data_IF_645402038839
#
_entry.id   IF_645402038839
#
_cell.length_a   1.000
_cell.length_b   1.000
_cell.length_c   1.000
_cell.angle_alpha   90.00
_cell.angle_beta   90.00
_cell.angle_gamma   90.00
#
_symmetry.space_group_name_H-M   'P 1'
#
loop_
_entity.id
_entity.type
_entity.pdbx_description
1 polymer ?
#
# COMPACT_ATOMS: atom_id res chain seq x y z
N UNK A 1 23.34 16.22 -37.63
CA UNK A 1 22.87 15.27 -37.04
C UNK A 1 22.10 15.57 -35.92
N UNK A 2 21.62 15.97 -35.17
CA UNK A 2 21.09 16.08 -33.71
C UNK A 2 20.96 14.59 -33.10
N UNK A 3 21.76 14.38 -32.09
CA UNK A 3 21.05 13.21 -30.84
C UNK A 3 19.88 13.38 -30.53
N UNK A 4 19.13 12.72 -31.13
CA UNK A 4 17.92 12.41 -30.64
C UNK A 4 18.10 11.48 -29.23
N UNK A 5 18.37 11.98 -27.97
CA UNK A 5 18.63 11.35 -26.86
C UNK A 5 17.29 10.26 -26.68
N UNK A 6 17.31 9.41 -26.80
CA UNK A 6 16.47 8.18 -26.81
C UNK A 6 15.74 8.54 -25.44
N UNK A 7 14.37 8.32 -25.73
CA UNK A 7 13.06 8.36 -24.89
C UNK A 7 12.98 7.51 -23.77
N UNK A 8 13.91 6.72 -24.16
CA UNK A 8 13.87 5.35 -22.91
C UNK A 8 14.59 5.78 -21.68
N UNK A 9 13.93 5.20 -20.26
CA UNK A 9 14.54 5.01 -19.38
C UNK A 9 15.59 3.86 -19.12
N UNK A 10 16.75 4.35 -18.83
CA UNK A 10 17.78 3.48 -18.31
C UNK A 10 17.18 2.19 -17.51
N UNK A 11 17.88 1.34 -17.67
CA UNK A 11 17.01 -0.23 -17.13
C UNK A 11 17.21 0.07 -15.28
N UNK A 12 17.80 0.30 -15.15
CA UNK A 12 18.57 0.65 -13.59
C UNK A 12 17.43 1.42 -13.16
N UNK A 13 16.50 2.63 -13.71
CA UNK A 13 15.44 3.30 -13.12
C UNK A 13 14.18 2.51 -13.15
N UNK A 14 14.27 1.30 -13.89
CA UNK A 14 12.68 0.49 -13.83
C UNK A 14 12.84 -0.54 -12.89
N UNK A 15 14.15 -0.39 -12.43
CA UNK A 15 14.03 -1.62 -11.50
C UNK A 15 13.13 -0.58 -9.62
N UNK A 16 12.86 -1.29 -9.01
CA UNK A 16 11.87 -1.29 -7.90
C UNK A 16 13.36 -0.98 -6.92
N UNK A 17 13.26 -0.26 -5.91
CA UNK A 17 13.81 0.48 -4.74
C UNK A 17 12.62 -0.21 -3.38
N UNK A 18 13.56 -0.40 -2.43
CA UNK A 18 12.09 -0.83 -1.47
C UNK A 18 11.35 0.44 -0.48
N UNK A 19 12.15 1.32 -0.77
CA UNK A 19 11.24 2.22 -0.97
C UNK A 19 9.73 2.68 -1.38
N UNK A 20 9.85 2.12 -2.54
CA UNK A 20 9.34 2.12 -3.91
C UNK A 20 8.20 0.99 -4.24
N UNK A 21 8.28 0.12 -2.75
CA UNK A 21 7.30 -1.31 -1.98
C UNK A 21 6.31 -0.29 -1.06
N UNK A 22 6.71 0.61 -0.35
CA UNK A 22 5.90 1.21 0.57
C UNK A 22 5.00 2.01 0.27
N UNK A 23 3.69 2.47 0.43
CA UNK A 23 2.84 3.40 0.27
C UNK A 23 2.85 4.26 1.58
N UNK A 24 2.10 5.30 1.27
CA UNK A 24 2.61 6.57 3.06
C UNK A 24 1.33 6.89 2.56
N UNK A 25 0.16 6.79 4.22
CA UNK A 25 -1.14 7.40 3.76
C UNK A 25 -1.36 8.29 5.23
N UNK A 26 -2.11 9.25 5.19
CA UNK A 26 -2.46 10.10 6.00
C UNK A 26 -3.86 9.36 6.71
N UNK A 27 -3.69 9.10 7.75
CA UNK A 27 -4.93 8.36 8.42
C UNK A 27 -6.26 8.92 8.46
N UNK A 28 -6.61 10.23 8.46
CA UNK A 28 -7.56 11.50 7.95
C UNK A 28 -8.12 11.32 6.21
N UNK A 29 -7.07 10.41 5.82
CA UNK A 29 -7.57 10.37 4.66
C UNK A 29 -7.66 9.17 3.32
N UNK A 30 -7.67 7.84 4.53
CA UNK A 30 -7.71 6.47 4.29
C UNK A 30 -9.05 6.40 4.92
N UNK A 31 -10.00 5.29 4.61
CA UNK A 31 -11.09 4.86 5.20
C UNK A 31 -10.92 3.25 5.17
N UNK A 32 -11.57 2.72 6.18
CA UNK A 32 -11.90 0.97 6.16
C UNK A 32 -13.33 0.83 5.16
N UNK A 33 -12.97 0.01 4.14
CA UNK A 33 -13.99 -0.13 3.56
C UNK A 33 -14.63 -1.81 3.36
N UNK A 34 -15.01 -2.60 2.87
CA UNK A 34 -15.18 -3.99 3.00
C UNK A 34 -14.32 -4.47 1.94
N UNK A 35 -13.83 -5.67 1.93
CA UNK A 35 -13.06 -6.43 0.65
C UNK A 35 -14.16 -6.50 -0.37
N UNK A 36 -13.73 -6.38 -1.61
CA UNK A 36 -14.60 -6.80 -2.79
C UNK A 36 -14.45 -8.03 -3.15
N UNK A 37 -15.16 -8.54 -4.22
CA UNK A 37 -15.48 -9.74 -5.02
C UNK A 37 -13.75 -9.86 -5.49
N UNK A 38 -13.39 -8.52 -6.28
CA UNK A 38 -12.28 -8.54 -7.42
C UNK A 38 -11.25 -8.72 -6.52
N UNK A 39 -11.28 -7.99 -5.23
CA UNK A 39 -9.70 -8.00 -4.04
C UNK A 39 -9.58 -9.91 -3.92
N UNK A 40 -10.54 -10.57 -3.99
CA UNK A 40 -10.59 -11.68 -3.72
C UNK A 40 -9.91 -12.88 -4.73
N UNK A 41 -10.43 -12.43 -6.02
CA UNK A 41 -10.03 -13.11 -6.96
C UNK A 41 -8.36 -13.54 -7.19
N UNK A 42 -8.25 -14.89 -7.32
CA UNK A 42 -6.54 -15.71 -7.33
C UNK A 42 -5.66 -15.21 -6.17
N UNK A 43 -6.78 -15.09 -5.10
CA UNK A 43 -5.54 -15.11 -3.71
C UNK A 43 -6.26 -15.96 -2.58
N UNK A 44 -6.29 -17.56 -2.69
CA UNK A 44 -6.48 -17.41 -1.19
C UNK A 44 -5.98 -16.56 0.13
N UNK A 45 -7.25 -16.93 0.73
CA UNK A 45 -6.84 -16.24 2.48
C UNK A 45 -7.17 -14.80 2.05
N UNK A 46 -8.20 -14.25 1.14
CA UNK A 46 -8.72 -12.94 2.04
C UNK A 46 -10.51 -13.37 1.94
N UNK A 47 -10.76 -12.84 3.35
CA UNK A 47 -12.80 -13.15 3.22
C UNK A 47 -13.42 -11.83 3.07
N UNK A 48 -14.68 -12.45 2.52
CA UNK A 48 -15.83 -11.08 1.76
C UNK A 48 -16.12 -10.46 3.15
N UNK A 49 -16.13 -10.98 4.64
CA UNK A 49 -16.46 -10.09 5.77
C UNK A 49 -15.17 -9.15 6.54
N UNK A 50 -14.40 -9.22 5.68
CA UNK A 50 -12.96 -8.82 6.43
C UNK A 50 -12.86 -6.98 5.35
N UNK A 51 -11.83 -6.30 5.84
CA UNK A 51 -12.16 -4.78 5.98
C UNK A 51 -10.76 -4.97 5.09
N UNK A 52 -10.83 -4.22 4.03
CA UNK A 52 -9.14 -3.48 3.42
C UNK A 52 -9.32 -2.37 3.81
N UNK A 53 -8.35 -1.46 3.35
CA UNK A 53 -8.09 0.19 3.42
C UNK A 53 -8.78 0.80 1.82
N UNK A 54 -8.73 1.83 2.32
CA UNK A 54 -9.24 2.44 0.74
C UNK A 54 -9.13 3.69 0.41
N UNK A 55 -8.36 4.56 -0.30
CA UNK A 55 -7.79 5.10 -0.27
C UNK A 55 -8.75 6.12 -1.69
N UNK A 56 -9.34 7.39 -1.39
CA UNK A 56 -10.55 7.83 -2.46
C UNK A 56 -9.54 8.58 -3.51
N UNK A 57 -10.41 8.85 -4.47
CA UNK A 57 -9.91 9.55 -5.95
C UNK A 57 -9.70 10.70 -5.81
N UNK A 58 -10.55 11.25 -5.06
CA UNK A 58 -10.87 12.78 -5.09
C UNK A 58 -9.84 13.10 -3.95
N UNK A 59 -9.58 11.90 -3.37
CA UNK A 59 -8.17 12.73 -2.28
C UNK A 59 -6.41 12.70 -3.34
N UNK A 60 -6.66 11.63 -3.93
CA UNK A 60 -5.84 11.13 -4.47
C UNK A 60 -5.19 12.45 -5.94
N UNK A 61 -6.30 12.66 -6.27
CA UNK A 61 -6.29 13.56 -7.24
C UNK A 61 -6.17 15.17 -6.36
N UNK A 62 -6.54 15.48 -5.36
CA UNK A 62 -5.99 16.81 -5.01
C UNK A 62 -4.89 16.62 -4.33
N UNK A 63 -4.42 15.50 -3.82
CA UNK A 63 -2.76 15.40 -3.40
C UNK A 63 -1.47 15.65 -3.99
N UNK A 64 -0.82 15.63 -4.48
CA UNK A 64 0.76 15.78 -5.18
C UNK A 64 1.30 14.50 -4.53
N UNK A 65 1.52 14.72 -3.01
CA UNK A 65 1.91 13.57 -2.18
C UNK A 65 1.26 12.15 -2.62
N UNK A 66 0.11 11.89 -3.07
CA UNK A 66 -0.35 10.40 -3.55
C UNK A 66 -0.14 10.31 -4.71
N UNK A 67 -0.09 11.29 -5.43
CA UNK A 67 0.25 11.46 -7.14
C UNK A 67 1.50 10.55 -7.53
N UNK A 68 2.73 11.24 -6.72
CA UNK A 68 3.79 10.57 -6.67
C UNK A 68 4.49 9.10 -6.53
N UNK A 69 3.45 8.17 -5.85
CA UNK A 69 3.72 7.24 -5.28
C UNK A 69 2.60 6.40 -6.34
N UNK A 70 1.99 6.93 -7.06
CA UNK A 70 1.17 6.14 -8.01
C UNK A 70 1.85 5.43 -9.55
N UNK A 71 3.24 5.67 -9.17
CA UNK A 71 3.70 4.50 -10.64
C UNK A 71 3.91 3.74 -10.15
N UNK A 72 4.12 3.11 -8.70
CA UNK A 72 4.70 2.07 -8.36
C UNK A 72 3.31 1.16 -7.53
N UNK A 73 2.19 1.91 -7.36
CA UNK A 73 1.03 1.61 -6.01
C UNK A 73 0.50 -0.31 -6.81
N UNK A 74 1.29 -0.41 -7.86
CA UNK A 74 0.62 -1.82 -7.78
C UNK A 74 1.75 -3.43 -7.71
N UNK A 75 2.85 -2.62 -6.77
CA UNK A 75 3.78 -3.23 -6.42
C UNK A 75 3.83 -3.30 -5.20
N UNK A 76 2.84 -2.33 -4.27
CA UNK A 76 3.31 -2.06 -2.96
C UNK A 76 3.19 -3.39 -2.13
N UNK A 77 4.13 -3.22 -1.20
CA UNK A 77 3.91 -4.66 -0.32
C UNK A 77 3.79 -3.88 1.25
N UNK A 78 4.00 -2.81 1.87
CA UNK A 78 3.50 -2.25 3.05
C UNK A 78 3.06 -0.78 2.98
N UNK A 79 1.88 -0.69 3.82
CA UNK A 79 0.89 0.54 3.68
C UNK A 79 1.58 1.14 4.95
N UNK A 80 1.90 2.60 5.14
CA UNK A 80 2.24 3.30 6.18
C UNK A 80 1.42 4.14 6.81
N UNK A 81 0.69 4.09 7.65
CA UNK A 81 -0.75 4.98 7.89
C UNK A 81 0.18 6.46 8.93
N UNK A 82 -0.05 7.56 8.77
CA UNK A 82 0.69 8.49 9.03
C UNK A 82 -0.07 9.39 9.71
N UNK A 83 0.24 10.06 11.50
CA UNK A 83 -0.45 11.15 12.14
C UNK A 83 -0.46 12.55 11.10
N UNK A 84 -0.71 13.17 11.82
CA UNK A 84 -0.97 14.69 11.42
C UNK A 84 0.40 15.61 11.35
N UNK A 85 1.25 14.89 12.02
CA UNK A 85 2.67 15.15 12.49
C UNK A 85 3.45 14.68 11.22
N UNK A 86 3.04 13.39 10.26
CA UNK A 86 3.83 12.92 9.62
C UNK A 86 4.76 11.64 10.13
N UNK A 87 4.50 11.12 11.08
CA UNK A 87 4.86 10.22 12.35
C UNK A 87 4.07 8.85 11.33
N UNK A 88 4.58 7.68 11.52
CA UNK A 88 4.58 6.56 11.07
C UNK A 88 3.48 5.94 12.40
N UNK A 89 2.41 5.82 12.33
CA UNK A 89 1.64 5.03 13.92
C UNK A 89 1.28 3.75 13.73
N UNK A 90 1.25 3.55 12.47
CA UNK A 90 0.90 1.84 11.61
C UNK A 90 1.18 1.63 10.15
N UNK A 91 2.39 0.59 10.50
CA UNK A 91 2.65 -0.49 9.16
C UNK A 91 1.61 -1.80 9.17
N UNK A 92 1.48 -1.64 7.92
CA UNK A 92 0.70 -2.65 7.27
C UNK A 92 0.90 -3.17 6.04
N UNK A 93 1.04 -4.92 6.25
CA UNK A 93 1.40 -5.82 4.79
C UNK A 93 0.44 -5.61 4.07
N UNK A 94 0.83 -5.02 3.29
CA UNK A 94 -0.06 -5.44 1.80
C UNK A 94 -0.13 -6.95 0.97
N UNK A 95 -1.10 -7.57 0.53
CA UNK A 95 -1.06 -8.31 -0.35
C UNK A 95 -1.37 -8.23 -1.69
N UNK A 96 -2.35 -7.37 -2.12
CA UNK A 96 -2.47 -6.57 -3.31
C UNK A 96 -3.30 -5.09 -3.19
N UNK A 97 -2.79 -4.11 -3.97
CA UNK A 97 -3.38 -2.63 -4.51
C UNK A 97 -4.13 -3.12 -5.70
N UNK A 98 -5.35 -2.68 -5.43
CA UNK A 98 -6.59 -2.83 -6.51
C UNK A 98 -6.98 -1.21 -6.64
N UNK A 99 -6.96 -0.76 -7.81
CA UNK A 99 -7.74 0.32 -8.27
C UNK A 99 -9.60 0.02 -8.67
N UNK A 100 -10.16 1.04 -8.10
CA UNK A 100 -11.31 0.53 -8.78
C UNK A 100 -11.60 1.67 -10.18
N UNK A 101 -13.13 1.49 -10.86
CA UNK A 101 -13.22 2.22 -11.93
C UNK A 101 -13.05 3.62 -11.64
N UNK A 102 -12.91 3.85 -10.50
CA UNK A 102 -13.69 5.57 -9.81
C UNK A 102 -12.02 5.98 -9.88
N UNK A 103 -11.25 4.73 -9.93
CA UNK A 103 -9.97 5.53 -9.74
C UNK A 103 -8.93 5.32 -8.00
N UNK A 104 -9.73 5.22 -7.16
CA UNK A 104 -9.61 4.80 -5.97
C UNK A 104 -8.89 3.83 -5.61
N UNK A 105 -8.22 4.11 -4.66
CA UNK A 105 -6.98 2.55 -4.63
C UNK A 105 -7.44 1.50 -3.19
N UNK A 106 -7.48 0.55 -3.51
CA UNK A 106 -7.43 -0.38 -2.32
C UNK A 106 -6.54 -1.56 -2.19
N UNK A 107 -6.33 -1.55 -0.91
CA UNK A 107 -5.10 -2.15 -0.04
C UNK A 107 -6.07 -3.03 0.72
N UNK A 108 -5.77 -4.11 -0.18
CA UNK A 108 -6.02 -5.94 0.78
C UNK A 108 -4.53 -6.04 1.36
N UNK A 109 -5.02 -6.49 2.95
CA UNK A 109 -3.93 -6.41 3.81
C UNK A 109 -3.53 -8.10 3.96
N UNK A 110 -2.12 -8.10 4.03
CA UNK A 110 -1.94 -9.41 4.08
C UNK A 110 -1.91 -9.94 5.51
N UNK A 111 -3.39 -11.09 5.65
CA UNK A 111 -3.56 -11.21 7.31
C UNK A 111 -2.42 -11.95 7.51
N UNK A 112 -1.71 -13.05 7.26
CA UNK A 112 -0.93 -14.17 7.44
C UNK A 112 0.22 -13.35 7.91
N UNK A 113 0.89 -12.33 7.32
CA UNK A 113 2.20 -11.31 7.76
C UNK A 113 1.65 -10.71 8.41
N UNK A 114 0.89 -10.16 8.19
CA UNK A 114 0.29 -9.01 9.89
C UNK A 114 0.12 -10.06 11.24
N UNK A 115 -0.54 -11.31 11.44
CA UNK A 115 -0.29 -11.96 12.41
C UNK A 115 1.04 -12.88 12.98
N UNK A 116 1.36 -12.94 11.83
CA UNK A 116 2.88 -13.35 12.42
C UNK A 116 3.65 -12.11 12.85
N UNK A 117 3.73 -11.41 12.13
CA UNK A 117 4.28 -9.71 12.94
C UNK A 117 3.80 -9.19 14.10
N UNK A 118 2.74 -9.06 14.40
CA UNK A 118 1.92 -9.45 15.75
C UNK A 118 2.64 -10.39 16.75
N UNK A 119 2.33 -11.52 16.26
CA UNK A 119 2.67 -12.73 17.50
C UNK A 119 4.36 -12.67 17.73
N UNK A 120 5.25 -11.97 17.04
CA UNK A 120 6.40 -11.90 17.36
C UNK A 120 6.60 -10.49 18.05
N UNK A 121 6.09 -9.75 18.23
CA UNK A 121 5.65 -8.57 19.27
C UNK A 121 4.96 -9.33 20.42
N UNK A 122 4.69 -9.81 20.73
CA UNK A 122 4.11 -10.40 21.64
C UNK A 122 4.72 -11.67 22.68
N UNK A 123 5.56 -12.25 21.39
CA UNK A 123 6.29 -13.42 22.44
C UNK A 123 7.83 -12.67 22.94
N UNK A 124 7.74 -11.18 22.08
CA UNK A 124 9.35 -10.57 22.56
C UNK A 124 8.62 -9.84 23.41
N UNK A 125 7.37 -9.62 24.10
CA UNK A 125 6.89 -9.01 25.43
C UNK A 125 7.12 -9.76 26.22
N UNK A 126 6.53 -10.76 26.57
CA UNK A 126 6.62 -11.61 27.11
C UNK A 126 7.60 -12.66 27.38
N UNK A 127 8.75 -12.66 26.74
CA UNK A 127 9.88 -13.56 27.13
C UNK A 127 10.98 -11.68 27.50
N UNK A 128 10.94 -10.31 27.68
CA UNK A 128 11.60 -9.39 28.37
C UNK A 128 10.88 -9.42 30.14
N UNK A 129 9.82 -9.95 30.69
CA UNK A 129 9.17 -10.37 31.93
C UNK A 129 9.81 -11.10 32.81
#
# INVERSE_FOLDING_TARGET
>A
MDNQESNLYPVRDLVLKEKDLIFTVYRKDIIKSRVSRKMRKGKSGIIESEYCYCLPEKIIKKKRFYQNQLPNARYIKKLCILNNERRIVQEIPILRVLQSRSGALNFGIDRSKFTEEVNKYIRKEECNE
#
